data_IF_213792556968
#
_entry.id   IF_213792556968
#
_cell.length_a   1.000
_cell.length_b   1.000
_cell.length_c   1.000
_cell.angle_alpha   90.00
_cell.angle_beta   90.00
_cell.angle_gamma   90.00
#
_symmetry.space_group_name_H-M   'P 1'
#
loop_
_entity.id
_entity.type
_entity.pdbx_description
1 polymer ?
#
# COMPACT_ATOMS: atom_id res chain seq x y z
N UNK A 1 19.33 26.52 -76.81
CA UNK A 1 20.23 25.61 -75.54
C UNK A 1 20.54 26.41 -74.16
N UNK A 2 19.55 26.45 -73.39
CA UNK A 2 19.60 26.74 -71.97
C UNK A 2 19.79 25.90 -71.21
N UNK A 3 20.72 25.82 -70.16
CA UNK A 3 20.84 24.86 -69.27
C UNK A 3 20.42 25.26 -67.37
N UNK A 4 19.43 24.90 -67.26
CA UNK A 4 19.54 24.94 -65.68
C UNK A 4 19.16 25.77 -64.46
N UNK A 5 17.64 26.53 -64.18
CA UNK A 5 17.71 27.14 -63.16
C UNK A 5 17.21 26.13 -62.25
N UNK A 6 18.27 26.47 -61.47
CA UNK A 6 18.72 25.47 -59.80
C UNK A 6 17.40 26.49 -59.03
N UNK A 7 16.26 25.97 -58.83
CA UNK A 7 15.20 26.74 -57.69
C UNK A 7 16.10 26.81 -56.46
N UNK A 8 15.36 27.65 -55.40
CA UNK A 8 15.94 27.66 -53.86
C UNK A 8 15.38 26.27 -53.28
N UNK A 9 16.46 25.66 -52.53
CA UNK A 9 16.19 25.03 -51.63
C UNK A 9 15.29 25.68 -50.56
N UNK A 10 14.05 25.27 -50.78
CA UNK A 10 13.02 25.27 -49.38
C UNK A 10 14.31 24.45 -47.91
N UNK A 11 14.47 24.83 -47.18
CA UNK A 11 15.12 24.63 -45.71
C UNK A 11 13.39 24.74 -45.14
N UNK A 12 12.64 23.42 -45.15
CA UNK A 12 12.36 22.69 -44.33
C UNK A 12 12.83 22.90 -42.99
N UNK A 13 12.58 23.84 -41.84
CA UNK A 13 12.80 23.91 -40.78
C UNK A 13 11.80 22.47 -39.94
N UNK A 14 12.56 21.27 -39.32
CA UNK A 14 12.43 20.36 -38.70
C UNK A 14 12.35 21.34 -37.73
N UNK A 15 10.93 21.76 -37.03
CA UNK A 15 10.19 22.12 -36.12
C UNK A 15 10.97 21.05 -35.01
N UNK A 16 11.73 20.89 -34.43
CA UNK A 16 11.76 20.03 -33.35
C UNK A 16 10.63 20.70 -32.35
N UNK A 17 9.62 19.57 -31.58
CA UNK A 17 8.99 19.24 -30.92
C UNK A 17 8.84 20.40 -29.78
N UNK A 18 7.89 21.62 -29.72
CA UNK A 18 8.18 22.04 -28.65
C UNK A 18 8.74 21.41 -27.41
N UNK A 19 9.50 21.43 -26.34
CA UNK A 19 9.60 21.26 -25.35
C UNK A 19 8.27 21.18 -24.42
N UNK A 20 7.70 20.32 -24.53
CA UNK A 20 6.02 20.42 -23.43
C UNK A 20 7.12 20.76 -22.11
N UNK A 21 7.21 21.70 -21.43
CA UNK A 21 7.95 21.56 -20.44
C UNK A 21 6.35 21.11 -19.06
N UNK A 22 6.97 20.26 -18.36
CA UNK A 22 6.38 19.62 -17.52
C UNK A 22 5.15 20.83 -16.29
N UNK A 23 4.07 21.43 -16.88
CA UNK A 23 3.94 22.62 -16.05
C UNK A 23 2.55 22.19 -16.25
N UNK A 24 2.54 21.02 -15.52
CA UNK A 24 0.91 20.64 -15.84
C UNK A 24 1.07 18.67 -15.31
N UNK A 25 2.38 18.61 -14.73
CA UNK A 25 2.27 17.02 -14.10
C UNK A 25 1.00 16.93 -12.85
N UNK A 26 0.35 16.45 -12.88
CA UNK A 26 -0.80 15.93 -11.46
C UNK A 26 0.63 15.59 -10.11
N UNK A 27 0.77 16.74 -9.42
CA UNK A 27 0.97 16.55 -8.12
C UNK A 27 0.26 16.23 -6.61
N UNK A 28 0.34 14.93 -6.01
CA UNK A 28 -0.82 14.79 -4.92
C UNK A 28 -0.42 15.62 -3.64
N UNK A 29 -1.24 16.70 -3.86
CA UNK A 29 -1.51 17.82 -2.70
C UNK A 29 -0.68 17.05 -1.50
N UNK A 30 -0.39 18.09 -0.82
CA UNK A 30 0.82 17.58 0.67
C UNK A 30 -0.22 17.05 2.04
N UNK A 31 -1.42 17.75 2.09
CA UNK A 31 -2.42 17.10 2.71
C UNK A 31 -2.97 15.93 2.54
N UNK A 32 -2.79 15.66 0.98
CA UNK A 32 -3.01 13.88 1.14
C UNK A 32 -2.58 13.58 1.20
N UNK A 33 -1.19 13.26 1.26
CA UNK A 33 0.12 12.79 1.38
C UNK A 33 0.03 12.72 2.88
N UNK A 34 0.26 13.65 3.81
CA UNK A 34 -0.17 13.44 5.12
C UNK A 34 -1.10 12.96 6.07
N UNK A 35 -1.90 12.82 5.48
CA UNK A 35 -3.63 12.22 5.70
C UNK A 35 -3.25 10.62 5.25
N UNK A 36 -2.46 10.21 4.20
CA UNK A 36 -2.50 8.76 4.33
C UNK A 36 -1.11 8.32 4.89
N UNK A 37 -0.20 9.34 4.87
CA UNK A 37 1.03 8.84 6.09
C UNK A 37 0.59 8.59 7.05
N UNK A 38 -0.18 9.45 7.88
CA UNK A 38 -1.08 9.21 9.46
C UNK A 38 -1.35 7.61 9.42
N UNK A 39 -2.39 7.60 8.27
CA UNK A 39 -3.04 6.10 8.47
C UNK A 39 -2.64 5.14 8.31
N UNK A 40 -1.17 5.37 7.67
CA UNK A 40 -0.43 3.99 7.24
C UNK A 40 0.37 4.03 8.80
N UNK A 41 1.04 4.53 9.14
CA UNK A 41 1.61 4.94 10.91
C UNK A 41 0.31 4.59 12.31
N UNK A 42 -0.13 4.81 11.68
CA UNK A 42 -1.88 4.28 12.77
C UNK A 42 -1.85 2.52 12.51
N UNK A 43 -1.56 2.24 11.47
CA UNK A 43 -1.95 1.21 11.02
C UNK A 43 -0.63 0.16 11.35
N UNK A 44 0.60 0.78 10.87
CA UNK A 44 2.17 0.00 11.82
C UNK A 44 1.82 -0.14 12.96
N UNK A 45 1.46 1.04 14.04
CA UNK A 45 1.18 1.00 15.33
C UNK A 45 0.37 -0.20 15.63
N UNK A 46 -1.03 -0.38 15.50
CA UNK A 46 -1.62 -1.23 15.32
C UNK A 46 -1.62 -2.58 15.63
N UNK A 47 -0.52 -2.91 14.79
CA UNK A 47 0.00 -4.09 14.20
C UNK A 47 1.25 -4.28 15.06
N UNK A 48 1.73 -3.07 15.63
CA UNK A 48 2.63 -3.83 16.46
C UNK A 48 2.55 -4.13 18.03
N UNK A 49 1.32 -2.61 18.29
CA UNK A 49 0.52 -3.10 19.55
C UNK A 49 0.09 -4.80 19.85
N UNK A 50 -0.83 -4.72 18.51
CA UNK A 50 -1.16 -6.51 18.58
C UNK A 50 0.20 -7.43 18.89
N UNK A 51 1.24 -7.23 18.44
CA UNK A 51 2.34 -8.18 18.72
C UNK A 51 2.66 -8.05 20.12
N UNK A 52 3.13 -6.86 20.42
CA UNK A 52 3.37 -6.82 21.47
C UNK A 52 2.43 -7.17 22.85
N UNK A 53 1.38 -7.09 22.66
CA UNK A 53 0.01 -7.76 23.49
C UNK A 53 0.04 -9.32 23.54
N UNK A 54 0.39 -10.07 22.04
CA UNK A 54 0.55 -11.43 21.78
C UNK A 54 1.72 -11.89 22.61
N UNK A 55 2.71 -11.34 22.54
CA UNK A 55 4.07 -11.78 23.16
C UNK A 55 3.81 -11.68 24.82
N UNK A 56 3.07 -10.75 25.30
CA UNK A 56 2.99 -10.30 26.78
C UNK A 56 1.96 -10.97 27.26
N UNK A 57 0.73 -10.21 26.97
CA UNK A 57 -0.26 -10.93 27.44
C UNK A 57 -1.60 -11.57 26.21
N UNK A 58 -1.23 -12.95 25.84
CA UNK A 58 -1.90 -13.82 25.00
C UNK A 58 -3.20 -13.49 25.18
N UNK A 59 -3.72 -14.19 26.23
CA UNK A 59 -5.34 -14.01 26.62
C UNK A 59 -5.87 -12.87 26.31
N UNK A 60 -5.49 -11.92 26.14
CA UNK A 60 -5.87 -10.40 25.55
C UNK A 60 -6.39 -10.57 24.74
N UNK A 61 -5.88 -11.15 23.04
CA UNK A 61 -5.95 -10.93 21.98
C UNK A 61 -5.83 -12.09 20.96
N UNK A 62 -5.78 -13.29 22.20
CA UNK A 62 -6.05 -14.39 21.12
C UNK A 62 -7.65 -14.74 21.20
N UNK A 63 -7.67 -15.10 20.31
CA UNK A 63 -9.73 -15.98 20.10
C UNK A 63 -9.44 -17.03 20.27
N UNK A 64 -8.86 -18.16 20.23
CA UNK A 64 -8.81 -19.07 20.49
C UNK A 64 -7.69 -19.60 21.14
N UNK A 65 -7.60 -20.78 22.65
CA UNK A 65 -6.75 -21.09 23.23
C UNK A 65 -5.98 -22.78 22.41
N UNK A 66 -6.78 -23.03 21.42
CA UNK A 66 -5.58 -24.42 20.67
C UNK A 66 -4.54 -24.12 20.77
N UNK A 67 -3.97 -25.44 20.51
CA UNK A 67 -2.57 -25.47 19.97
C UNK A 67 -2.04 -24.97 18.12
N UNK A 68 -2.83 -25.60 17.70
CA UNK A 68 -3.03 -25.34 16.24
C UNK A 68 -3.38 -24.11 15.92
N UNK A 69 -4.04 -23.33 16.66
CA UNK A 69 -4.48 -21.82 16.45
C UNK A 69 -3.37 -21.12 17.06
N UNK A 70 -2.64 -21.24 18.08
CA UNK A 70 -1.38 -20.87 18.10
C UNK A 70 -0.15 -20.93 17.13
N UNK A 71 0.29 -22.16 17.00
CA UNK A 71 1.06 -22.18 15.48
C UNK A 71 0.41 -21.81 14.42
N UNK A 72 -0.46 -21.31 14.11
CA UNK A 72 -0.71 -20.67 12.71
C UNK A 72 -0.57 -19.52 13.26
N UNK A 73 -0.92 -18.60 14.26
CA UNK A 73 -0.73 -17.39 14.56
C UNK A 73 0.71 -16.85 14.65
N UNK A 74 1.81 -17.98 15.64
CA UNK A 74 3.26 -17.72 15.89
C UNK A 74 4.06 -17.92 14.49
N UNK A 75 3.04 -18.20 13.34
CA UNK A 75 3.90 -18.01 11.26
C UNK A 75 3.52 -16.67 11.35
N UNK A 76 3.03 -15.48 11.55
CA UNK A 76 2.52 -14.18 11.35
C UNK A 76 3.34 -13.43 11.80
N UNK A 77 4.64 -13.10 12.74
CA UNK A 77 5.50 -12.54 12.81
C UNK A 77 6.07 -11.65 12.00
N UNK A 78 6.76 -12.60 11.17
CA UNK A 78 7.26 -12.05 10.08
C UNK A 78 6.80 -11.15 8.89
N UNK A 79 5.70 -11.97 8.56
CA UNK A 79 4.96 -11.36 7.53
C UNK A 79 4.57 -10.02 8.32
N UNK A 80 4.21 -9.71 9.60
CA UNK A 80 3.33 -8.87 9.89
C UNK A 80 4.29 -7.60 9.68
N UNK A 81 5.67 -7.99 10.50
CA UNK A 81 6.56 -7.61 10.17
C UNK A 81 7.49 -6.68 9.20
N UNK A 82 6.99 -7.69 8.09
CA UNK A 82 7.30 -6.99 6.86
C UNK A 82 6.37 -5.91 6.24
N UNK A 83 5.00 -6.33 6.63
CA UNK A 83 3.59 -4.95 6.32
C UNK A 83 4.02 -3.54 7.07
N UNK A 84 4.42 -4.32 8.59
CA UNK A 84 4.73 -2.89 8.97
C UNK A 84 5.99 -2.05 8.25
N UNK A 85 7.24 -2.84 8.00
CA UNK A 85 8.45 -1.94 7.01
C UNK A 85 7.36 -1.63 5.52
N UNK A 86 6.55 -2.02 4.94
CA UNK A 86 6.28 -1.61 4.14
C UNK A 86 5.36 -0.07 4.37
N UNK A 87 4.52 -0.02 5.38
CA UNK A 87 4.01 0.71 6.29
C UNK A 87 4.55 2.03 6.18
N UNK A 88 5.90 2.02 7.26
CA UNK A 88 6.64 3.13 7.42
C UNK A 88 7.41 3.47 6.80
N UNK A 89 8.07 2.51 5.72
CA UNK A 89 8.79 3.01 4.77
C UNK A 89 7.99 3.93 3.51
N UNK A 90 6.23 3.63 3.30
CA UNK A 90 5.15 4.24 2.26
C UNK A 90 5.05 5.68 3.10
N UNK A 91 5.04 5.55 4.77
CA UNK A 91 4.67 6.65 5.10
C UNK A 91 5.64 8.03 5.21
N UNK A 92 6.90 7.48 5.23
CA UNK A 92 8.51 8.19 5.26
C UNK A 92 8.63 8.42 4.16
N UNK A 93 8.23 8.09 2.62
CA UNK A 93 8.59 8.08 1.13
C UNK A 93 7.44 9.47 0.82
N UNK A 94 6.21 9.53 1.08
CA UNK A 94 5.46 9.97 1.10
C UNK A 94 5.46 11.22 2.09
N UNK A 95 6.01 11.43 2.90
CA UNK A 95 6.25 12.80 3.92
C UNK A 95 7.56 13.28 2.92
N UNK A 96 8.51 12.63 2.63
CA UNK A 96 9.48 13.12 2.01
C UNK A 96 9.53 13.34 0.66
N UNK A 97 8.21 12.89 -0.38
CA UNK A 97 7.89 13.23 -1.55
C UNK A 97 8.89 12.42 -2.50
N UNK A 98 9.08 11.26 -2.09
CA UNK A 98 9.89 10.42 -3.01
C UNK A 98 9.17 9.25 -3.83
N UNK A 99 9.32 8.98 -5.13
CA UNK A 99 9.26 7.99 -5.70
C UNK A 99 8.96 7.19 -5.92
N UNK A 100 9.71 6.60 -4.40
CA UNK A 100 9.56 5.37 -3.94
C UNK A 100 8.32 5.03 -3.10
N UNK A 101 7.53 5.83 -2.74
CA UNK A 101 6.36 5.93 -2.42
C UNK A 101 5.25 4.58 -3.06
N UNK A 102 5.56 5.05 -4.18
CA UNK A 102 4.52 3.83 -4.84
C UNK A 102 4.76 2.22 -5.21
N UNK A 103 5.99 2.06 -4.92
CA UNK A 103 6.26 1.05 -4.17
C UNK A 103 6.46 0.41 -2.91
N UNK A 104 6.47 0.95 -1.92
CA UNK A 104 6.26 0.31 -1.10
C UNK A 104 4.70 0.73 -0.19
N UNK A 105 3.97 1.21 -1.18
CA UNK A 105 2.29 1.26 -0.80
C UNK A 105 1.87 0.26 -1.82
N UNK A 106 2.30 -0.26 -2.66
CA UNK A 106 2.43 -1.19 -3.23
C UNK A 106 2.27 -2.50 -2.68
N UNK A 107 3.46 -2.65 -2.15
CA UNK A 107 3.85 -4.00 -1.51
C UNK A 107 3.49 -3.76 -0.06
N UNK A 108 3.17 -2.76 0.76
CA UNK A 108 2.06 -2.78 2.17
C UNK A 108 0.77 -3.18 1.60
N UNK A 109 -0.01 -3.19 0.92
CA UNK A 109 -1.31 -2.94 0.38
C UNK A 109 -1.46 -4.08 -0.43
N UNK A 110 -0.56 -4.93 -0.80
CA UNK A 110 -0.65 -6.25 -1.57
C UNK A 110 -0.64 -7.28 -0.11
N UNK A 111 0.83 -7.34 0.60
CA UNK A 111 1.40 -8.13 1.75
C UNK A 111 -0.29 -7.52 3.15
N UNK A 112 -0.90 -6.54 3.39
CA UNK A 112 -2.14 -6.78 4.10
C UNK A 112 -3.66 -7.47 3.46
N UNK A 113 -3.53 -7.11 1.87
CA UNK A 113 -4.53 -8.16 1.36
C UNK A 113 -4.13 -9.69 1.59
N UNK A 114 -2.71 -10.13 1.56
CA UNK A 114 -2.52 -11.03 1.47
C UNK A 114 -2.53 -12.09 2.79
N UNK A 115 -2.36 -11.25 3.97
CA UNK A 115 -2.30 -11.72 5.20
C UNK A 115 -3.99 -11.54 5.95
N UNK A 116 -4.48 -10.51 5.38
CA UNK A 116 -6.45 -10.94 5.53
C UNK A 116 -7.06 -12.11 4.33
N UNK A 117 -6.59 -12.65 3.80
CA UNK A 117 -6.76 -13.50 3.07
C UNK A 117 -6.75 -15.02 3.57
N UNK A 118 -5.42 -14.95 4.36
CA UNK A 118 -4.95 -16.18 4.84
C UNK A 118 -5.79 -15.95 6.43
N UNK A 119 -5.96 -14.93 7.60
CA UNK A 119 -6.87 -14.96 8.01
C UNK A 119 -7.94 -15.43 7.99
N UNK A 120 -8.72 -14.78 6.56
CA UNK A 120 -10.36 -14.94 6.21
C UNK A 120 -10.27 -16.74 6.31
N UNK A 121 -9.16 -17.57 5.21
CA UNK A 121 -9.46 -18.75 5.34
C UNK A 121 -8.95 -19.21 6.50
N UNK A 122 -8.04 -19.30 7.07
CA UNK A 122 -8.84 -20.03 8.73
C UNK A 122 -9.41 -19.70 9.13
N UNK A 123 -10.35 -18.44 9.77
CA UNK A 123 -11.48 -18.29 10.15
C UNK A 123 -13.06 -19.34 9.92
N UNK A 124 -12.49 -19.16 8.17
CA UNK A 124 -13.95 -19.74 7.40
C UNK A 124 -13.65 -21.94 7.99
N UNK A 125 -12.70 -21.89 7.56
CA UNK A 125 -12.05 -23.66 7.88
C UNK A 125 -12.45 -23.49 9.38
N UNK A 126 -11.99 -23.13 10.22
CA UNK A 126 -12.74 -23.71 11.70
C UNK A 126 -13.30 -23.10 12.52
N UNK A 127 -14.52 -22.09 11.25
CA UNK A 127 -16.28 -21.53 11.78
C UNK A 127 -15.27 -20.54 13.15
N UNK A 128 -14.31 -19.54 13.01
CA UNK A 128 -14.14 -19.21 14.13
C UNK A 128 -15.67 -17.89 15.08
N UNK A 129 -15.79 -17.26 13.47
CA UNK A 129 -17.02 -16.05 13.67
C UNK A 129 -17.98 -16.64 14.27
N UNK A 130 -18.55 -18.08 14.10
CA UNK A 130 -19.67 -18.18 15.10
C UNK A 130 -19.05 -18.48 16.72
N UNK A 131 -17.96 -18.38 17.03
CA UNK A 131 -17.33 -18.52 18.54
C UNK A 131 -17.39 -17.49 19.45
N UNK A 132 -19.06 -16.75 19.21
CA UNK A 132 -19.51 -15.49 19.95
C UNK A 132 -18.52 -14.28 19.84
N UNK A 133 -17.91 -13.47 20.96
CA UNK A 133 -17.63 -12.28 21.20
C UNK A 133 -15.87 -12.40 20.40
N UNK A 134 -15.20 -13.41 20.37
CA UNK A 134 -13.94 -13.47 19.81
C UNK A 134 -14.20 -13.47 19.02
N UNK A 135 -14.63 -14.56 17.97
CA UNK A 135 -15.11 -14.47 16.60
C UNK A 135 -15.86 -13.36 15.47
N UNK A 136 -16.46 -12.52 16.40
CA UNK A 136 -17.15 -11.22 16.12
C UNK A 136 -15.60 -10.40 16.09
N UNK A 137 -14.50 -10.08 17.01
CA UNK A 137 -13.76 -9.08 16.89
C UNK A 137 -12.97 -9.65 15.69
N UNK A 138 -12.38 -11.09 15.13
CA UNK A 138 -12.25 -11.49 14.24
C UNK A 138 -12.61 -10.79 12.63
N UNK A 139 -13.68 -11.02 12.90
CA UNK A 139 -14.55 -10.36 11.87
C UNK A 139 -14.32 -9.07 11.24
N UNK A 140 -14.08 -8.08 12.81
CA UNK A 140 -13.89 -7.04 12.95
C UNK A 140 -12.25 -6.41 12.11
N UNK A 141 -11.83 -6.94 12.62
CA UNK A 141 -9.83 -7.08 12.13
C UNK A 141 -10.01 -7.44 10.84
N UNK A 142 -10.81 -8.84 10.20
CA UNK A 142 -10.63 -9.28 9.05
C UNK A 142 -11.28 -8.20 8.31
N UNK A 143 -11.78 -7.52 8.35
CA UNK A 143 -13.08 -5.96 7.64
C UNK A 143 -11.81 -5.01 7.34
N UNK A 144 -11.96 -4.89 8.52
CA UNK A 144 -11.01 -3.22 8.96
C UNK A 144 -9.53 -3.67 8.00
N UNK A 145 -8.82 -4.63 7.80
CA UNK A 145 -7.42 -5.09 7.25
C UNK A 145 -8.26 -4.98 5.76
N UNK A 146 -8.90 -5.75 5.39
CA UNK A 146 -9.80 -5.64 3.86
C UNK A 146 -9.66 -4.36 3.41
N UNK A 147 -10.65 -3.76 3.90
CA UNK A 147 -11.02 -2.40 3.63
C UNK A 147 -9.80 -1.18 4.11
N UNK A 148 -8.94 -0.76 4.44
CA UNK A 148 -7.67 -0.59 4.98
C UNK A 148 -6.71 -1.22 3.24
N UNK A 149 -6.53 -2.48 2.96
CA UNK A 149 -5.68 -2.51 2.33
C UNK A 149 -5.99 -2.21 0.57
N UNK A 150 -7.44 -2.62 0.18
CA UNK A 150 -8.22 -2.32 -0.73
C UNK A 150 -8.21 -0.56 -0.98
N UNK A 151 -8.34 0.06 0.33
CA UNK A 151 -8.38 1.73 0.35
C UNK A 151 -6.89 2.20 -0.34
N UNK A 152 -5.87 1.80 0.22
CA UNK A 152 -4.42 1.79 0.09
C UNK A 152 -3.79 1.36 -1.38
N UNK A 153 -4.23 0.80 -1.80
CA UNK A 153 -4.51 -0.32 -3.33
C UNK A 153 -4.78 0.97 -4.37
N UNK A 154 -6.43 1.25 -3.86
CA UNK A 154 -7.48 2.04 -4.87
C UNK A 154 -6.78 3.60 -5.05
N UNK A 155 -6.28 3.82 -4.09
CA UNK A 155 -5.75 5.02 -3.72
C UNK A 155 -4.56 5.43 -4.04
N UNK A 156 -3.45 4.79 -4.33
CA UNK A 156 -2.20 4.33 -5.02
C UNK A 156 -2.49 4.49 -6.39
N UNK A 157 -2.79 3.96 -7.03
CA UNK A 157 -3.61 3.15 -8.07
C UNK A 157 -4.28 4.77 -8.99
N UNK A 158 -4.82 5.20 -8.12
CA UNK A 158 -5.64 6.58 -9.24
C UNK A 158 -4.46 7.81 -8.93
N UNK A 159 -3.27 7.67 -8.20
CA UNK A 159 -2.13 8.35 -7.94
C UNK A 159 -1.20 7.97 -8.37
N UNK A 160 -1.05 6.91 -9.21
CA UNK A 160 0.47 6.53 -9.53
C UNK A 160 1.31 7.76 -10.30
N UNK A 161 0.87 8.17 -11.58
CA UNK A 161 1.50 9.33 -12.40
C UNK A 161 1.67 10.29 -11.32
N UNK A 162 1.23 10.59 -10.03
CA UNK A 162 1.48 11.89 -9.57
C UNK A 162 2.98 11.50 -8.42
N UNK A 163 2.28 9.92 -8.19
CA UNK A 163 3.71 9.55 -7.22
C UNK A 163 5.16 9.38 -7.76
N UNK A 164 4.96 9.13 -9.29
CA UNK A 164 6.06 8.83 -9.98
C UNK A 164 6.76 10.42 -10.03
N UNK A 165 6.25 11.17 -10.63
CA UNK A 165 6.93 12.61 -11.16
C UNK A 165 6.93 13.32 -9.98
N UNK A 166 6.83 12.72 -8.71
CA UNK A 166 7.38 13.45 -7.23
C UNK A 166 9.05 13.38 -7.30
#
# INVERSE_FOLDING_TARGET
>A
MDPLRRGPFSSGGQGYPAVVTAAGAPVVEARNRRAMAGLLLAAALLVIAYWVAWLTHRSLVASESGTGYTQFEDAFPLADGWLVLCLVAAAYCLLTARRAALFWLLAGGGAGLYLCAMDVLYDLQHGVWGKGGNGAMELVINAVTLGLSVSVLRWTWMRREALLSS
#
